data_IF_676817589063
#
_entry.id   IF_676817589063
#
_cell.length_a   1.000
_cell.length_b   1.000
_cell.length_c   1.000
_cell.angle_alpha   90.00
_cell.angle_beta   90.00
_cell.angle_gamma   90.00
#
_symmetry.space_group_name_H-M   'P 1'
#
loop_
_entity.id
_entity.type
_entity.pdbx_description
1 polymer ?
#
# COMPACT_ATOMS: atom_id res chain seq x y z
N UNK A 1 5.38 26.65 -3.23
CA UNK A 1 4.99 25.89 -4.97
C UNK A 1 5.23 24.50 -4.47
N UNK A 2 4.45 23.46 -3.76
CA UNK A 2 4.97 22.53 -3.06
C UNK A 2 4.08 21.14 -4.00
N UNK A 3 3.87 21.08 -5.38
CA UNK A 3 3.38 20.51 -6.07
C UNK A 3 3.82 18.77 -5.86
N UNK A 4 3.16 17.91 -5.01
CA UNK A 4 3.44 16.86 -4.83
C UNK A 4 2.10 15.71 -5.07
N UNK A 5 1.26 15.81 -5.95
CA UNK A 5 0.46 15.17 -6.61
C UNK A 5 1.15 14.08 -7.41
N UNK A 6 1.57 13.01 -6.98
CA UNK A 6 2.02 12.19 -7.54
C UNK A 6 0.24 10.99 -8.33
N UNK A 7 0.01 11.89 -9.50
CA UNK A 7 -1.12 11.39 -10.56
C UNK A 7 -0.32 10.01 -11.04
N UNK A 8 -1.21 8.59 -10.29
CA UNK A 8 -1.62 7.77 -11.77
C UNK A 8 -1.41 6.30 -11.17
N UNK A 9 -0.75 6.00 -9.90
CA UNK A 9 -0.19 4.75 -9.58
C UNK A 9 -0.96 4.32 -7.97
N UNK A 10 -2.17 3.48 -7.96
CA UNK A 10 -2.72 3.30 -6.74
C UNK A 10 -1.69 2.13 -5.42
N UNK A 11 -0.29 2.14 -6.55
CA UNK A 11 0.27 1.13 -5.89
C UNK A 11 1.89 1.30 -5.59
N UNK A 12 1.65 3.21 -4.76
CA UNK A 12 2.92 3.76 -4.79
C UNK A 12 3.71 4.31 -5.95
N UNK A 13 4.95 4.70 -5.17
CA UNK A 13 6.00 4.56 -3.79
C UNK A 13 4.77 5.44 -3.01
N UNK A 14 4.89 5.19 -1.98
CA UNK A 14 3.79 5.90 -0.65
C UNK A 14 4.75 5.94 0.71
N UNK A 15 5.00 7.07 1.31
CA UNK A 15 5.89 6.99 1.99
C UNK A 15 4.69 6.87 3.53
N UNK A 16 5.24 5.75 4.52
CA UNK A 16 4.63 5.66 5.54
C UNK A 16 5.54 5.73 6.99
N UNK A 17 5.71 6.94 7.61
CA UNK A 17 6.14 7.14 8.64
C UNK A 17 7.81 7.74 8.13
N UNK A 18 9.05 6.71 8.47
CA UNK A 18 10.22 6.21 8.06
C UNK A 18 10.26 5.61 7.18
N UNK A 19 9.32 4.74 6.26
CA UNK A 19 9.35 3.96 5.33
C UNK A 19 8.66 4.24 3.88
N UNK A 20 9.23 3.57 3.01
CA UNK A 20 8.30 3.72 2.03
C UNK A 20 8.19 2.65 1.53
N UNK A 21 6.38 2.20 0.87
CA UNK A 21 5.90 1.03 -0.01
C UNK A 21 5.61 1.15 -0.80
N UNK A 22 6.25 0.31 -1.36
CA UNK A 22 5.29 -0.17 -3.09
C UNK A 22 4.83 -1.60 -3.16
N UNK A 23 3.64 -1.11 -3.96
CA UNK A 23 3.38 -2.45 -4.68
C UNK A 23 3.91 -3.04 -5.93
N UNK A 24 4.51 -3.78 -6.29
CA UNK A 24 4.71 -4.52 -7.29
C UNK A 24 3.43 -5.13 -7.85
N UNK A 25 2.97 -4.61 -8.80
CA UNK A 25 1.70 -4.97 -9.66
C UNK A 25 1.83 -6.40 -10.70
N UNK A 26 2.95 -6.62 -11.12
CA UNK A 26 3.26 -7.25 -12.17
C UNK A 26 3.46 -8.67 -10.83
N UNK A 27 4.14 -8.40 -9.89
CA UNK A 27 4.61 -9.57 -8.89
C UNK A 27 3.07 -10.15 -8.05
N UNK A 28 2.63 -8.78 -7.73
CA UNK A 28 0.89 -9.34 -7.06
C UNK A 28 0.18 -9.94 -7.91
N UNK A 29 0.48 -11.39 -7.07
CA UNK A 29 -0.90 -12.50 -7.59
C UNK A 29 -2.45 -12.75 -6.97
N UNK A 30 -2.50 -11.30 -6.22
CA UNK A 30 -3.75 -11.20 -5.40
C UNK A 30 -4.32 -11.91 -4.27
N UNK A 31 -3.02 -12.63 -3.46
CA UNK A 31 -3.67 -13.36 -2.48
C UNK A 31 -4.16 -12.83 -1.12
N UNK A 32 -4.68 -11.29 -1.20
CA UNK A 32 -4.38 -10.58 -0.32
C UNK A 32 -4.50 -10.36 1.20
N UNK A 33 -3.06 -11.85 1.26
CA UNK A 33 -1.92 -11.66 2.33
C UNK A 33 -1.97 -10.41 3.04
N UNK A 34 -1.80 -8.89 2.08
CA UNK A 34 -1.11 -8.22 2.93
C UNK A 34 -2.72 -7.23 3.44
N UNK A 35 -3.93 -7.57 2.58
CA UNK A 35 -4.78 -6.84 3.31
C UNK A 35 -5.31 -7.80 4.62
N UNK A 36 -5.22 -8.70 4.56
CA UNK A 36 -5.30 -9.89 6.13
C UNK A 36 -4.58 -9.08 7.42
N UNK A 37 -3.58 -8.64 7.23
CA UNK A 37 -2.59 -8.35 8.09
C UNK A 37 -3.36 -6.64 8.47
N UNK A 38 -2.55 -6.17 7.26
CA UNK A 38 -2.69 -4.50 7.25
C UNK A 38 -3.89 -3.87 6.66
N UNK A 39 -5.06 -4.39 6.78
CA UNK A 39 -6.32 -3.50 6.11
C UNK A 39 -6.78 -1.92 5.95
N UNK A 40 -5.89 -1.29 7.07
CA UNK A 40 -6.31 -0.05 6.73
C UNK A 40 -4.91 0.57 6.25
N UNK A 41 -3.84 -0.39 5.53
CA UNK A 41 -2.90 0.22 5.01
C UNK A 41 -3.00 -0.16 3.21
N UNK A 42 -3.67 -1.67 2.92
CA UNK A 42 -3.66 -1.89 1.85
C UNK A 42 -5.34 -2.58 1.71
N UNK A 43 -5.96 -2.40 0.49
CA UNK A 43 -7.12 -2.84 -0.25
C UNK A 43 -6.66 -3.38 -1.41
N UNK A 44 -8.07 -3.99 -2.01
CA UNK A 44 -7.64 -5.04 -3.58
C UNK A 44 -8.39 -3.61 -4.57
N UNK A 45 -7.69 -3.88 -5.37
CA UNK A 45 -8.74 -2.77 -6.91
C UNK A 45 -9.58 -3.96 -7.71
N UNK A 46 -10.06 -3.15 -8.92
CA UNK A 46 -10.61 -3.80 -9.49
C UNK A 46 -10.13 -5.29 -10.72
N UNK A 47 -8.66 -5.19 -10.51
CA UNK A 47 -8.10 -6.30 -10.94
C UNK A 47 -7.53 -6.83 -10.04
N UNK A 48 -7.86 -7.04 -8.81
CA UNK A 48 -7.20 -8.28 -7.61
C UNK A 48 -5.96 -7.79 -7.21
N UNK A 49 -5.61 -6.50 -7.53
CA UNK A 49 -3.83 -6.33 -7.04
C UNK A 49 -4.20 -5.09 -5.71
N UNK A 50 -2.96 -5.54 -5.18
CA UNK A 50 -2.73 -4.51 -4.16
C UNK A 50 -2.70 -3.25 -4.44
N UNK A 51 -3.69 -2.45 -4.01
CA UNK A 51 -3.50 -0.51 -3.54
C UNK A 51 -3.19 -0.29 -2.05
N UNK A 52 -2.35 0.91 -1.84
CA UNK A 52 -1.82 1.89 -0.64
C UNK A 52 -2.81 2.66 -0.52
N UNK A 53 -3.29 2.27 0.81
CA UNK A 53 -4.63 3.23 1.12
C UNK A 53 -3.82 4.49 1.66
N UNK A 54 -4.54 5.71 2.07
CA UNK A 54 -4.21 6.99 2.46
C UNK A 54 -4.12 7.05 3.90
N UNK A 55 -5.13 5.97 4.61
CA UNK A 55 -5.34 5.18 5.68
C UNK A 55 -3.98 4.49 6.18
N UNK A 56 -2.78 4.38 5.38
CA UNK A 56 -2.00 3.44 5.68
C UNK A 56 -1.25 3.89 7.01
N UNK A 57 -1.24 5.31 7.23
CA UNK A 57 -0.15 5.84 8.63
C UNK A 57 -1.52 5.11 9.65
N UNK A 58 -2.11 4.82 9.74
CA UNK A 58 -3.18 4.63 10.89
C UNK A 58 -2.54 2.98 11.63
N UNK A 59 -2.10 2.24 10.76
CA UNK A 59 -1.44 0.84 10.75
C UNK A 59 -0.09 1.32 11.46
N UNK A 60 0.66 0.15 12.43
CA UNK A 60 1.97 0.47 12.72
C UNK A 60 2.69 0.11 11.91
N UNK A 61 4.52 0.62 12.07
CA UNK A 61 5.45 -0.24 11.32
C UNK A 61 5.23 -1.36 11.11
N UNK A 62 5.18 -2.09 12.44
CA UNK A 62 5.35 -3.77 12.15
C UNK A 62 4.07 -4.00 11.71
N UNK A 63 3.40 -4.02 11.76
CA UNK A 63 1.64 -4.22 11.01
C UNK A 63 2.12 -4.28 9.48
N UNK A 64 2.42 -3.21 9.14
CA UNK A 64 2.86 -3.04 7.55
C UNK A 64 3.69 -4.04 7.10
N UNK A 65 4.90 -4.11 7.74
CA UNK A 65 6.26 -5.22 7.90
C UNK A 65 5.49 -6.65 8.05
N UNK A 66 5.30 -6.64 8.42
CA UNK A 66 4.34 -8.16 8.59
C UNK A 66 3.08 -8.78 7.66
N UNK A 67 2.91 -7.33 6.80
CA UNK A 67 2.23 -7.50 5.68
C UNK A 67 2.68 -7.53 3.99
N UNK A 68 4.46 -7.02 4.26
CA UNK A 68 4.81 -7.07 3.44
C UNK A 68 5.34 -8.66 2.28
#
# INVERSE_FOLDING_TARGET
MDNNQTSGSPSGPKKIGNVVVVVDRDLCIGAASCVAVAPKSFAMDNEAKAIILDTATEDTYETILDAA
#
